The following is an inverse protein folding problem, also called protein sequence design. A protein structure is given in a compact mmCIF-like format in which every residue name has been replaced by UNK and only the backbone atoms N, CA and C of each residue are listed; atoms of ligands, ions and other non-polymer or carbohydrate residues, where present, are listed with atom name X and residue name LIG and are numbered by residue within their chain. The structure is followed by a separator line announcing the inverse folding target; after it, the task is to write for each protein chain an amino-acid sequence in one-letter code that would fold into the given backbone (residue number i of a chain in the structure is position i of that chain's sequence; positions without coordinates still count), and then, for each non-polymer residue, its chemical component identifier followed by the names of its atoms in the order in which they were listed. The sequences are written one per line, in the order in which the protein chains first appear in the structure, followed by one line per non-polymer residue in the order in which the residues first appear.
data_IF_726112320517
#
_entry.id   IF_726112320517
#
_cell.length_a   1.000
_cell.length_b   1.000
_cell.length_c   1.000
_cell.angle_alpha   90.00
_cell.angle_beta   90.00
_cell.angle_gamma   90.00
#
_symmetry.space_group_name_H-M   'P 1'
#
loop_
_entity.id
_entity.type
_entity.pdbx_description
1 polymer ?
#
# COMPACT_ATOMS: atom_id res chain seq x y z
N UNK A 1 -48.51 -52.98 6.78
CA UNK A 1 -49.16 -52.05 6.89
C UNK A 1 -47.90 -51.32 8.06
N UNK A 2 -47.49 -50.00 7.35
CA UNK A 2 -47.16 -49.01 8.07
C UNK A 2 -45.47 -49.49 8.67
N UNK A 3 -44.63 -48.55 8.24
CA UNK A 3 -44.30 -46.99 7.62
C UNK A 3 -42.86 -46.96 7.05
N UNK A 4 -42.40 -46.61 6.27
CA UNK A 4 -41.01 -46.28 5.95
C UNK A 4 -40.52 -44.49 6.17
N UNK A 5 -39.50 -44.39 7.03
CA UNK A 5 -39.34 -43.15 7.95
C UNK A 5 -38.37 -42.54 7.46
N UNK A 6 -38.17 -41.80 6.15
CA UNK A 6 -36.86 -41.41 5.66
C UNK A 6 -37.12 -40.07 6.40
N UNK A 7 -36.11 -39.84 7.09
CA UNK A 7 -35.63 -38.45 8.19
C UNK A 7 -34.43 -37.85 7.30
N UNK A 8 -34.35 -36.71 6.02
CA UNK A 8 -33.53 -36.17 5.58
C UNK A 8 -32.57 -35.00 6.87
N UNK A 9 -31.33 -35.62 7.56
CA UNK A 9 -30.73 -34.52 8.01
C UNK A 9 -29.89 -33.22 7.06
N UNK A 10 -30.30 -32.39 6.90
CA UNK A 10 -29.56 -31.27 5.88
C UNK A 10 -28.98 -30.60 6.98
N UNK A 11 -27.87 -30.66 7.22
CA UNK A 11 -26.96 -29.79 7.97
C UNK A 11 -26.39 -28.83 7.35
N UNK A 12 -26.64 -27.62 6.61
CA UNK A 12 -25.76 -26.34 6.63
C UNK A 12 -25.03 -26.02 7.38
N UNK A 13 -23.56 -26.21 7.90
CA UNK A 13 -22.68 -25.62 8.46
C UNK A 13 -22.18 -24.73 7.53
N UNK A 14 -22.19 -23.79 6.77
CA UNK A 14 -21.82 -22.71 6.18
C UNK A 14 -22.22 -21.34 7.26
N UNK A 15 -20.48 -21.33 7.96
CA UNK A 15 -20.77 -19.87 8.27
C UNK A 15 -19.54 -20.17 9.08
N UNK A 16 -17.99 -20.43 8.06
CA UNK A 16 -16.41 -19.82 8.63
C UNK A 16 -16.81 -18.07 7.91
N UNK A 17 -17.47 -17.41 8.21
CA UNK A 17 -17.40 -16.34 8.21
C UNK A 17 -15.73 -15.38 8.72
N UNK A 18 -14.71 -16.39 7.95
CA UNK A 18 -13.34 -15.68 8.27
C UNK A 18 -13.68 -14.47 8.08
N UNK A 19 -13.85 -13.25 8.80
CA UNK A 19 -13.58 -11.49 8.79
C UNK A 19 -12.79 -11.94 7.24
N UNK A 20 -12.50 -11.12 6.14
CA UNK A 20 -11.52 -11.22 5.53
C UNK A 20 -11.67 -9.70 5.90
N UNK A 21 -10.75 -9.23 6.92
CA UNK A 21 -10.00 -8.08 6.75
C UNK A 21 -8.99 -7.81 5.69
N UNK A 22 -9.88 -7.05 4.77
CA UNK A 22 -9.30 -6.35 3.57
C UNK A 22 -8.01 -5.85 4.08
N UNK A 23 -6.33 -6.37 3.77
CA UNK A 23 -5.31 -6.86 4.40
C UNK A 23 -4.75 -4.88 4.07
N UNK A 24 -4.78 -4.14 5.10
CA UNK A 24 -4.54 -2.79 5.12
C UNK A 24 -3.35 -3.11 4.91
N UNK A 25 -2.91 -2.15 3.90
CA UNK A 25 -1.29 -1.91 3.80
C UNK A 25 -0.81 -0.57 4.81
N UNK A 26 -1.60 -0.40 5.63
CA UNK A 26 -1.59 0.95 6.17
C UNK A 26 -0.50 0.33 7.35
N UNK A 27 0.60 1.35 7.69
CA UNK A 27 2.09 0.63 7.93
C UNK A 27 3.07 0.26 7.74
N UNK A 28 2.96 -0.51 6.45
CA UNK A 28 3.68 -1.21 5.30
C UNK A 28 4.86 -0.29 4.94
N UNK A 29 6.18 -0.28 4.82
CA UNK A 29 7.13 0.30 3.94
C UNK A 29 7.11 0.20 2.31
N UNK A 30 7.26 1.08 1.89
CA UNK A 30 7.30 0.72 -0.31
C UNK A 30 8.08 1.91 -0.30
N UNK A 31 9.09 1.30 -1.45
CA UNK A 31 9.87 1.85 -2.60
C UNK A 31 8.91 2.18 -3.72
N UNK A 32 9.62 2.96 -4.59
CA UNK A 32 9.73 3.33 -6.17
C UNK A 32 9.66 2.42 -6.87
N UNK A 33 8.97 1.39 -7.22
CA UNK A 33 9.31 0.86 -8.92
C UNK A 33 10.47 1.21 -9.40
N UNK A 34 11.63 0.36 -9.56
CA UNK A 34 12.47 1.10 -10.14
C UNK A 34 12.74 0.34 -11.86
N UNK A 35 13.73 0.63 -12.11
CA UNK A 35 14.61 0.24 -13.45
C UNK A 35 16.05 0.54 -13.92
N UNK A 36 16.70 -0.43 -14.36
CA UNK A 36 17.90 0.00 -14.91
C UNK A 36 18.16 1.52 -16.03
N UNK A 37 18.44 2.29 -15.80
CA UNK A 37 18.80 3.25 -16.77
C UNK A 37 19.71 3.40 -17.51
N UNK A 38 20.42 4.86 -18.16
CA UNK A 38 20.96 5.16 -19.13
C UNK A 38 22.79 4.95 -18.06
N UNK A 39 23.42 4.65 -18.47
CA UNK A 39 25.05 4.23 -17.03
C UNK A 39 25.06 3.37 -16.17
N UNK A 40 23.83 2.63 -16.37
CA UNK A 40 23.36 1.81 -14.84
C UNK A 40 22.82 2.27 -13.75
N UNK A 41 22.68 3.38 -13.70
CA UNK A 41 21.76 3.84 -12.65
C UNK A 41 20.22 3.51 -12.47
N UNK A 42 19.69 3.34 -11.07
CA UNK A 42 18.43 2.81 -11.24
C UNK A 42 17.72 3.90 -11.04
N UNK A 43 16.31 4.31 -11.73
CA UNK A 43 15.37 5.27 -11.80
C UNK A 43 13.96 4.49 -12.50
N UNK A 44 13.14 5.64 -11.54
CA UNK A 44 11.53 5.09 -11.55
C UNK A 44 11.26 4.52 -13.19
N UNK A 45 10.30 3.45 -12.84
CA UNK A 45 10.05 3.01 -13.93
C UNK A 45 9.16 3.47 -14.64
N UNK A 46 8.27 4.47 -13.86
CA UNK A 46 7.23 5.10 -14.57
C UNK A 46 7.26 6.59 -13.95
N UNK A 47 6.67 7.62 -14.21
CA UNK A 47 6.57 8.60 -13.50
C UNK A 47 5.64 8.66 -12.55
N UNK A 48 5.47 8.69 -11.27
CA UNK A 48 5.00 8.41 -9.97
C UNK A 48 4.07 10.06 -9.92
N UNK A 49 2.54 10.18 -9.43
CA UNK A 49 1.89 11.51 -9.28
C UNK A 49 1.61 11.39 -7.90
N UNK A 50 1.99 12.09 -7.30
CA UNK A 50 1.30 12.65 -6.36
C UNK A 50 0.18 13.63 -6.38
N UNK A 51 -0.96 13.25 -5.97
CA UNK A 51 -2.46 14.17 -6.19
C UNK A 51 -2.42 14.24 -4.13
N UNK A 52 -3.15 15.63 -4.37
CA UNK A 52 -3.28 16.04 -3.15
C UNK A 52 -5.07 15.46 -2.39
N UNK A 53 -5.52 14.63 -3.38
CA UNK A 53 -6.32 13.91 -3.25
C UNK A 53 -6.82 12.81 -3.51
N UNK A 54 -7.51 11.67 -3.05
CA UNK A 54 -7.16 9.82 -3.70
C UNK A 54 -8.35 9.59 -4.32
N UNK A 55 -8.07 10.90 -5.46
CA UNK A 55 -8.69 10.82 -6.84
C UNK A 55 -7.95 11.13 -8.14
N UNK A 56 -8.50 11.25 -9.25
CA UNK A 56 -8.22 11.28 -10.58
C UNK A 56 -8.16 12.96 -11.10
N UNK A 57 -9.49 13.47 -10.56
CA UNK A 57 -9.25 14.96 -10.74
C UNK A 57 -8.98 15.93 -9.67
N UNK A 58 -8.29 15.52 -9.21
CA UNK A 58 -7.03 16.07 -7.99
C UNK A 58 -6.15 16.93 -8.66
N UNK A 59 -5.02 18.04 -8.13
CA UNK A 59 -3.98 18.72 -8.30
C UNK A 59 -3.01 17.42 -8.25
N UNK A 60 -2.12 17.57 -9.09
CA UNK A 60 -0.86 16.57 -9.09
C UNK A 60 0.04 17.05 -9.22
N UNK A 61 1.23 16.20 -8.63
CA UNK A 61 2.74 16.85 -8.84
C UNK A 61 3.29 15.60 -9.06
N UNK A 62 4.83 16.03 -10.00
CA UNK A 62 5.25 14.86 -9.85
C UNK A 62 6.13 14.28 -8.53
N UNK A 63 6.50 12.77 -8.69
CA UNK A 63 7.21 12.58 -7.25
C UNK A 63 8.67 12.54 -7.56
N UNK A 64 9.85 13.29 -7.33
CA UNK A 64 11.25 13.63 -7.79
C UNK A 64 12.11 12.61 -6.76
N UNK A 65 11.93 11.92 -5.38
CA UNK A 65 12.58 11.52 -4.53
C UNK A 65 12.70 9.58 -4.84
N UNK A 66 13.74 9.54 -4.79
CA UNK A 66 14.08 8.04 -4.69
C UNK A 66 14.26 7.75 -3.53
N UNK A 67 12.91 7.54 -2.59
CA UNK A 67 12.84 7.15 -1.13
C UNK A 67 12.18 6.41 -0.54
N UNK A 68 11.69 5.60 0.70
CA UNK A 68 11.16 4.78 1.02
C UNK A 68 10.26 6.06 1.55
N UNK A 69 8.81 5.14 1.89
CA UNK A 69 7.28 5.45 2.49
C UNK A 69 7.17 4.87 3.22
N UNK A 70 6.08 5.11 4.22
CA UNK A 70 5.31 4.20 5.42
C UNK A 70 3.94 5.15 4.75
N UNK A 71 2.83 3.74 4.39
CA UNK A 71 1.56 4.12 4.46
C UNK A 71 1.45 4.69 5.31
N UNK A 72 0.32 5.44 5.34
CA UNK A 72 -0.42 6.11 6.35
C UNK A 72 -1.96 6.07 6.18
N UNK A 73 -2.56 5.86 4.97
CA UNK A 73 -3.53 5.73 5.00
C UNK A 73 -4.14 4.95 3.39
N UNK A 74 -5.09 4.25 3.09
CA UNK A 74 -5.62 3.77 2.12
C UNK A 74 -6.80 4.14 1.83
N UNK A 75 -7.43 3.96 0.54
CA UNK A 75 -8.69 5.00 0.00
C UNK A 75 -8.86 4.35 -1.48
N UNK A 76 -10.29 3.81 -1.99
CA UNK A 76 -10.80 3.11 -3.33
C UNK A 76 -10.02 3.86 -4.34
N UNK A 77 -9.78 2.65 -5.59
CA UNK A 77 -9.15 2.64 -6.52
C UNK A 77 -7.75 2.78 -6.55
N UNK A 78 -7.50 1.85 -5.49
CA UNK A 78 -5.67 1.57 -5.08
C UNK A 78 -4.87 2.74 -4.95
N UNK A 79 -5.90 4.02 -4.54
CA UNK A 79 -4.60 5.20 -3.53
C UNK A 79 -4.15 4.75 -2.11
N UNK A 80 -2.91 5.10 -2.06
CA UNK A 80 -2.20 5.50 -0.40
C UNK A 80 -1.76 6.65 -0.42
N UNK A 81 -1.64 7.03 0.76
CA UNK A 81 -1.19 8.45 1.31
C UNK A 81 0.27 8.01 1.66
N UNK A 82 1.18 8.86 1.15
CA UNK A 82 2.56 7.84 1.73
C UNK A 82 3.21 9.25 2.63
N UNK A 83 3.56 8.77 3.89
CA UNK A 83 4.43 9.78 4.70
C UNK A 83 6.07 9.08 4.32
N UNK A 84 6.98 10.50 4.53
CA UNK A 84 8.27 9.90 4.51
C UNK A 84 8.63 9.38 5.90
N UNK A 85 10.04 8.71 5.62
CA UNK A 85 10.54 7.91 6.90
C UNK A 85 11.59 8.65 7.53
N UNK A 86 12.30 8.28 8.58
CA UNK A 86 13.74 8.46 9.17
C UNK A 86 14.56 8.37 8.04
N UNK A 87 15.34 9.59 7.80
CA UNK A 87 16.34 10.03 6.67
C UNK A 87 18.05 9.60 7.59
N UNK A 88 18.36 8.53 7.04
CA UNK A 88 19.69 8.12 7.95
C UNK A 88 20.93 8.48 7.43
N UNK A 89 20.67 9.29 5.83
CA UNK A 89 22.15 10.13 5.45
C UNK A 89 22.23 11.43 5.92
N UNK A 90 21.12 12.04 6.68
CA UNK A 90 21.04 13.27 7.82
C UNK A 90 21.68 13.21 9.51
N UNK A 91 22.45 14.47 9.16
CA UNK A 91 22.78 14.35 10.79
C UNK A 91 21.11 14.43 12.04
N UNK A 92 20.03 14.64 11.48
CA UNK A 92 18.98 14.50 12.37
C UNK A 92 18.07 13.68 11.54
N UNK A 93 18.07 12.37 11.64
CA UNK A 93 17.37 11.48 11.09
C UNK A 93 15.64 11.83 11.06
N UNK A 94 14.91 12.01 11.71
CA UNK A 94 13.75 11.61 12.50
C UNK A 94 12.58 13.46 11.80
N UNK A 95 13.87 14.32 11.52
CA UNK A 95 13.29 15.94 11.90
C UNK A 95 12.21 16.28 10.43
N UNK A 96 12.07 15.23 9.11
CA UNK A 96 11.54 15.40 8.59
C UNK A 96 10.55 13.97 8.42
N UNK A 97 10.50 12.62 9.45
CA UNK A 97 9.77 12.07 9.32
C UNK A 97 8.74 11.67 9.86
N UNK A 98 7.42 11.18 9.13
CA UNK A 98 5.95 10.95 9.14
C UNK A 98 5.47 12.16 8.13
N UNK A 99 6.41 12.96 7.80
CA UNK A 99 5.27 14.20 6.76
C UNK A 99 4.92 13.82 5.85
N UNK A 100 3.01 13.59 5.35
CA UNK A 100 2.15 13.57 4.59
C UNK A 100 3.06 14.04 2.97
N UNK A 101 3.36 13.11 2.17
CA UNK A 101 3.99 14.17 1.19
C UNK A 101 2.64 13.56 -0.17
N UNK A 102 1.60 12.75 0.37
CA UNK A 102 0.25 13.15 -0.86
C UNK A 102 -0.51 11.63 -1.10
N UNK A 103 -1.09 11.73 -1.51
CA UNK A 103 -1.78 10.32 -2.08
C UNK A 103 -1.04 9.85 -3.74
N UNK A 104 -0.60 7.95 -3.69
CA UNK A 104 -0.44 7.67 -4.82
C UNK A 104 -0.63 6.51 -5.46
N UNK A 105 -0.59 5.97 -6.41
CA UNK A 105 -1.34 4.92 -6.25
C UNK A 105 -0.44 3.33 -6.20
N UNK A 106 -0.69 2.76 -5.34
CA UNK A 106 -0.34 1.40 -4.64
C UNK A 106 1.00 0.94 -5.80
N UNK A 107 0.44 0.55 -6.83
CA UNK A 107 0.52 -0.61 -7.96
C UNK A 107 2.02 0.25 -8.44
N UNK A 108 2.27 1.88 -7.83
CA UNK A 108 4.10 2.01 -8.85
C UNK A 108 5.02 1.91 -7.69
N UNK A 109 4.74 1.06 -6.51
CA UNK A 109 5.51 0.65 -5.72
C UNK A 109 5.92 -0.58 -5.22
N UNK A 110 6.67 -0.77 -4.74
CA UNK A 110 7.35 -2.23 -4.55
C UNK A 110 7.33 -2.42 -2.88
N UNK A 111 6.69 -3.21 -2.20
CA UNK A 111 6.92 -3.28 -1.10
C UNK A 111 7.95 -3.60 0.12
N UNK A 112 8.82 -2.94 1.20
CA UNK A 112 9.53 -3.34 1.59
C UNK A 112 9.93 -4.02 2.78
N UNK A 113 10.36 -4.30 3.72
CA UNK A 113 10.87 -4.53 4.65
C UNK A 113 10.85 -3.22 6.13
N UNK A 114 10.22 -3.90 6.61
CA UNK A 114 9.82 -2.70 7.76
C UNK A 114 11.29 -2.03 7.95
N UNK A 115 11.90 -2.21 8.31
CA UNK A 115 13.33 -2.11 8.64
C UNK A 115 14.49 -1.13 7.48
N UNK A 116 13.06 -0.73 6.33
CA UNK A 116 14.32 0.09 5.63
C UNK A 116 13.02 1.49 5.50
N UNK A 117 12.03 1.35 6.67
CA UNK A 117 11.30 2.50 6.99
C UNK A 117 11.51 2.64 8.71
N UNK A 118 12.08 2.62 9.32
CA UNK A 118 12.43 2.50 10.60
C UNK A 118 13.67 2.77 11.08
#
# INVERSE_FOLDING_TARGET
MKKITTVMAIAIGFACSATAFAANHVGQCVFPKTKVGAGGRFVMKSPINLADAPNTSSGKRVLTSMEAFTIKAQAPGGFVQLATVPDYDKPNPNQNAGRVVGWAKLSDFDFQDQRNCN
#
